data_IF_325939469479
#
_entry.id   IF_325939469479
#
_cell.length_a   1.000
_cell.length_b   1.000
_cell.length_c   1.000
_cell.angle_alpha   90.00
_cell.angle_beta   90.00
_cell.angle_gamma   90.00
#
_symmetry.space_group_name_H-M   'P 1'
#
loop_
_entity.id
_entity.type
_entity.pdbx_description
1 polymer ?
#
# COMPACT_ATOMS: atom_id res chain seq x y z
N UNK A 1 9.17 -12.79 6.00
CA UNK A 1 7.68 -12.84 5.80
C UNK A 1 7.26 -11.45 5.36
N UNK A 2 6.60 -10.71 4.46
CA UNK A 2 6.02 -9.14 4.40
C UNK A 2 5.30 -9.01 5.19
N UNK A 3 5.25 -7.80 5.71
CA UNK A 3 3.96 -7.31 6.62
C UNK A 3 3.01 -6.93 5.57
N UNK A 4 1.21 -7.32 6.63
CA UNK A 4 0.43 -7.31 6.15
C UNK A 4 -0.68 -6.30 6.90
N UNK A 5 -1.55 -5.48 5.86
CA UNK A 5 -2.07 -4.54 6.83
C UNK A 5 -3.46 -5.18 7.75
N UNK A 6 -3.51 -4.74 8.57
CA UNK A 6 -4.03 -6.31 9.68
C UNK A 6 -5.50 -5.72 8.88
N UNK A 7 -6.78 -6.89 9.14
CA UNK A 7 -8.37 -6.27 9.05
C UNK A 7 -8.91 -7.69 9.67
N UNK A 8 -10.50 -7.37 10.03
CA UNK A 8 -11.05 -8.29 10.50
C UNK A 8 -12.22 -9.15 9.39
N UNK A 9 -12.28 -10.18 8.95
CA UNK A 9 -13.12 -11.18 8.35
C UNK A 9 -14.06 -10.71 9.23
N UNK A 10 -15.52 -10.18 8.33
CA UNK A 10 -16.52 -9.95 9.01
C UNK A 10 -17.83 -10.77 8.20
N UNK A 11 -17.42 -11.31 7.01
CA UNK A 11 -18.39 -12.46 6.11
C UNK A 11 -17.80 -12.94 4.90
N UNK A 12 -18.32 -14.16 4.76
CA UNK A 12 -18.31 -14.73 3.21
C UNK A 12 -19.15 -14.60 2.83
N UNK A 13 -19.52 -14.57 1.34
CA UNK A 13 -20.30 -14.39 0.59
C UNK A 13 -19.88 -14.99 -0.69
N UNK A 14 -20.65 -16.52 -1.21
CA UNK A 14 -19.68 -16.89 -2.67
C UNK A 14 -18.53 -16.36 -2.74
N UNK A 15 -18.45 -16.05 -3.86
CA UNK A 15 -17.18 -15.14 -4.47
C UNK A 15 -16.65 -14.23 -3.71
N UNK A 16 -16.61 -13.54 -3.15
CA UNK A 16 -16.28 -12.32 -2.24
C UNK A 16 -16.34 -12.35 -0.57
N UNK A 17 -15.49 -11.91 -0.21
CA UNK A 17 -14.87 -11.41 1.48
C UNK A 17 -15.60 -10.19 1.77
N UNK A 18 -15.99 -10.22 2.87
CA UNK A 18 -16.36 -8.45 3.57
C UNK A 18 -15.02 -8.57 4.35
N UNK A 19 -13.87 -7.45 4.22
CA UNK A 19 -12.92 -7.62 5.36
C UNK A 19 -13.21 -5.81 5.94
N UNK A 20 -13.18 -5.36 7.02
CA UNK A 20 -12.78 -4.58 8.22
C UNK A 20 -11.40 -4.21 8.21
N UNK A 21 -10.80 -2.98 7.64
CA UNK A 21 -9.36 -2.54 7.76
C UNK A 21 -9.46 -1.76 9.07
N UNK A 22 -8.09 -2.56 10.06
CA UNK A 22 -8.08 -1.63 11.07
C UNK A 22 -7.24 -0.37 10.46
N UNK A 23 -7.45 0.10 11.58
CA UNK A 23 -6.95 2.06 11.46
C UNK A 23 -5.43 1.65 10.95
N UNK A 24 -4.81 2.42 10.05
CA UNK A 24 -3.20 2.50 9.91
C UNK A 24 -3.32 3.82 9.43
N UNK A 25 -1.73 3.95 9.15
CA UNK A 25 -0.83 4.94 8.87
C UNK A 25 -0.72 4.67 7.70
N UNK A 26 -1.10 5.27 6.01
CA UNK A 26 -0.65 5.15 5.01
C UNK A 26 0.05 6.24 4.19
N UNK A 27 0.70 5.83 3.80
CA UNK A 27 1.52 7.26 2.33
C UNK A 27 1.69 6.25 1.32
N UNK A 28 0.58 8.49 0.38
CA UNK A 28 -0.04 7.79 -0.96
C UNK A 28 0.79 8.74 -1.70
N UNK A 29 0.94 8.49 -3.24
CA UNK A 29 0.89 9.43 -3.96
C UNK A 29 0.19 9.81 -5.15
N UNK A 30 -0.99 10.73 -5.66
CA UNK A 30 -1.64 10.93 -6.53
C UNK A 30 -0.54 11.12 -7.96
N UNK A 31 -1.18 10.44 -8.88
CA UNK A 31 -0.64 10.43 -10.16
C UNK A 31 -1.59 11.18 -10.87
N UNK A 32 -1.05 11.54 -12.58
CA UNK A 32 -2.15 11.96 -13.33
C UNK A 32 -1.71 11.01 -14.44
N UNK A 33 -2.25 10.00 -14.67
CA UNK A 33 -1.37 8.80 -16.05
C UNK A 33 -2.80 7.91 -16.24
N UNK A 34 -2.72 7.24 -17.14
CA UNK A 34 -3.67 6.06 -17.56
C UNK A 34 -3.33 4.85 -16.43
N UNK A 35 -4.30 4.23 -16.13
CA UNK A 35 -4.08 2.98 -15.30
C UNK A 35 -3.25 2.30 -15.28
N UNK A 36 -2.82 1.47 -16.61
CA UNK A 36 -1.58 0.56 -16.77
C UNK A 36 -0.17 1.16 -16.29
N UNK A 37 -0.11 2.60 -16.56
CA UNK A 37 1.04 3.44 -16.23
C UNK A 37 1.06 4.09 -14.88
N UNK A 38 -0.51 4.20 -14.17
CA UNK A 38 -0.35 5.18 -13.07
C UNK A 38 0.55 4.17 -11.93
N UNK A 39 0.37 2.75 -12.12
CA UNK A 39 1.03 1.88 -10.96
C UNK A 39 2.75 1.98 -11.00
N UNK A 40 3.23 2.22 -12.00
CA UNK A 40 3.92 2.35 -12.20
C UNK A 40 5.23 3.33 -11.95
N UNK A 41 4.28 4.41 -12.41
CA UNK A 41 4.66 5.66 -11.94
C UNK A 41 4.13 6.31 -10.55
N UNK A 42 3.03 5.92 -9.94
CA UNK A 42 2.75 6.41 -8.79
C UNK A 42 3.60 5.20 -7.93
N UNK A 43 3.92 4.06 -7.75
CA UNK A 43 4.89 3.08 -6.85
C UNK A 43 6.28 3.47 -6.65
N UNK A 44 7.33 4.62 -7.55
CA UNK A 44 7.72 4.73 -7.61
C UNK A 44 8.97 5.52 -6.43
N UNK A 45 8.24 6.72 -6.13
CA UNK A 45 8.58 7.64 -5.33
C UNK A 45 7.95 6.81 -3.92
N UNK A 46 7.38 6.22 -3.81
CA UNK A 46 6.88 5.37 -2.60
C UNK A 46 7.73 4.46 -2.27
N UNK A 47 8.55 3.97 -3.12
CA UNK A 47 9.58 2.93 -2.91
C UNK A 47 11.34 3.86 -2.50
N UNK A 48 10.70 5.16 -3.20
CA UNK A 48 12.30 5.69 -2.93
C UNK A 48 12.14 6.39 -1.04
N UNK A 49 11.05 6.53 -1.30
CA UNK A 49 10.49 7.12 0.47
C UNK A 49 10.74 6.33 1.52
N UNK A 50 10.47 4.42 1.37
CA UNK A 50 10.53 3.44 1.97
C UNK A 50 12.12 3.03 2.33
N UNK A 51 12.49 2.89 0.68
CA UNK A 51 14.14 2.79 0.74
C UNK A 51 15.24 3.90 1.43
N UNK A 52 14.80 5.42 1.88
CA UNK A 52 15.59 5.78 2.67
C UNK A 52 15.12 7.25 2.02
N UNK A 53 14.63 7.80 0.86
CA UNK A 53 14.77 8.66 0.63
C UNK A 53 13.51 9.60 1.46
N UNK A 54 13.39 9.75 2.45
CA UNK A 54 12.93 10.61 3.64
C UNK A 54 13.62 11.39 4.77
N UNK A 55 12.94 12.53 5.09
CA UNK A 55 13.92 13.65 5.98
C UNK A 55 14.19 12.79 7.26
N UNK A 56 14.20 11.60 7.69
CA UNK A 56 15.42 11.08 8.84
C UNK A 56 16.23 9.77 8.10
N UNK A 57 16.21 10.08 6.66
CA UNK A 57 16.69 9.15 5.99
C UNK A 57 17.20 7.16 6.63
N UNK A 58 16.09 6.96 6.90
CA UNK A 58 15.52 5.73 7.77
C UNK A 58 14.98 4.95 6.44
N UNK A 59 15.09 3.29 6.87
CA UNK A 59 14.70 2.75 6.56
C UNK A 59 13.11 1.63 6.67
N UNK A 60 12.29 2.02 5.59
CA UNK A 60 10.84 1.41 6.39
C UNK A 60 10.39 -0.14 5.68
N UNK A 61 10.14 -0.87 5.97
CA UNK A 61 10.16 -1.87 5.40
C UNK A 61 8.99 -2.08 4.69
N UNK A 62 9.08 -2.98 3.51
CA UNK A 62 7.92 -3.07 2.19
C UNK A 62 6.62 -4.02 3.21
N UNK A 63 5.53 -3.73 2.64
CA UNK A 63 4.77 -3.93 2.94
C UNK A 63 3.85 -4.60 1.82
N UNK A 64 2.42 -5.75 2.06
CA UNK A 64 2.03 -5.87 0.79
C UNK A 64 0.10 -5.48 1.64
N UNK A 65 -0.98 -5.45 0.70
CA UNK A 65 -0.51 -5.38 -0.47
C UNK A 65 0.01 -4.02 -0.63
N UNK A 66 0.41 -3.51 -1.98
CA UNK A 66 0.37 -2.27 -2.79
C UNK A 66 -1.01 -1.57 -3.20
N UNK A 67 -1.50 -0.87 -2.57
CA UNK A 67 -2.81 -0.42 -3.55
C UNK A 67 -2.82 0.87 -4.31
N UNK A 68 -3.49 0.74 -5.60
CA UNK A 68 -3.18 1.13 -6.71
C UNK A 68 -4.92 2.47 -6.57
#
# INVERSE_FOLDING_TARGET
MTQEQRFDSIGKVNTFELRRYHTCVIAEVSVKSDFESAGSSGFRPLFGYIAGANHSRAKVAMTSPVIQ
#
